data_IF_366272933571
#
_entry.id   IF_366272933571
#
_cell.length_a   1.000
_cell.length_b   1.000
_cell.length_c   1.000
_cell.angle_alpha   90.00
_cell.angle_beta   90.00
_cell.angle_gamma   90.00
#
_symmetry.space_group_name_H-M   'P 1'
#
loop_
_entity.id
_entity.type
_entity.pdbx_description
1 polymer ?
#
# COMPACT_ATOMS: atom_id res chain seq x y z
N UNK A 1 -15.32 7.62 -12.21
CA UNK A 1 -13.71 7.50 -10.74
C UNK A 1 -13.89 8.98 -10.28
N UNK A 2 -14.10 8.34 -8.69
CA UNK A 2 -13.49 9.92 -7.85
C UNK A 2 -11.93 9.94 -8.03
N UNK A 3 -11.47 11.27 -7.47
CA UNK A 3 -10.24 11.14 -7.30
C UNK A 3 -9.24 11.06 -5.84
N UNK A 4 -8.51 10.88 -5.96
CA UNK A 4 -7.64 10.18 -4.62
C UNK A 4 -6.24 10.48 -4.71
N UNK A 5 -5.79 11.65 -3.77
CA UNK A 5 -4.62 11.87 -3.41
C UNK A 5 -4.19 10.59 -2.75
N UNK A 6 -2.66 10.12 -2.98
CA UNK A 6 -2.53 8.82 -2.24
C UNK A 6 -0.91 9.32 -1.55
N UNK A 7 -0.42 9.05 -0.18
CA UNK A 7 1.06 8.95 0.00
C UNK A 7 1.28 7.59 0.71
N UNK A 8 2.73 7.25 1.13
CA UNK A 8 2.64 6.10 2.27
C UNK A 8 3.95 6.56 2.39
N UNK A 9 4.64 5.94 3.52
CA UNK A 9 6.36 5.74 4.01
C UNK A 9 6.48 7.20 4.58
N UNK A 10 5.83 7.71 5.03
CA UNK A 10 6.45 9.22 5.50
C UNK A 10 7.29 9.02 6.71
N UNK A 11 7.01 7.80 7.65
CA UNK A 11 7.70 7.48 8.66
C UNK A 11 7.53 8.99 9.82
N UNK A 12 6.72 9.41 10.34
CA UNK A 12 6.64 10.28 11.08
C UNK A 12 7.15 10.27 12.60
N UNK A 13 7.40 9.24 13.31
CA UNK A 13 7.95 8.61 13.88
C UNK A 13 9.60 8.73 13.87
N UNK A 14 10.20 8.68 12.61
CA UNK A 14 12.06 9.12 12.71
C UNK A 14 11.62 10.67 12.61
N UNK A 15 13.02 11.08 13.37
CA UNK A 15 13.11 12.92 13.40
C UNK A 15 13.24 13.34 12.02
N UNK A 16 13.93 12.99 11.21
CA UNK A 16 14.36 13.65 10.14
C UNK A 16 13.26 13.44 8.70
N UNK A 17 12.10 12.16 9.18
CA UNK A 17 11.31 13.20 8.05
C UNK A 17 10.25 13.50 8.37
N UNK A 18 10.49 13.39 10.04
CA UNK A 18 9.53 14.45 10.39
C UNK A 18 9.68 15.96 10.05
N UNK A 19 10.62 16.22 10.03
CA UNK A 19 11.62 17.37 9.63
C UNK A 19 10.97 17.75 8.76
N UNK A 20 11.66 16.73 7.65
CA UNK A 20 11.57 16.56 6.23
C UNK A 20 9.87 17.36 6.02
N UNK A 21 8.95 16.86 5.92
CA UNK A 21 7.54 17.17 6.10
C UNK A 21 7.09 18.38 6.82
N UNK A 22 7.92 18.63 7.78
CA UNK A 22 7.85 19.94 8.27
C UNK A 22 7.94 21.16 7.36
N UNK A 23 8.84 20.70 6.33
CA UNK A 23 9.58 21.94 5.70
C UNK A 23 9.08 22.03 4.20
N UNK A 24 8.56 20.39 3.93
CA UNK A 24 7.87 20.51 2.58
C UNK A 24 6.65 19.69 2.90
N UNK A 25 5.54 20.35 3.53
CA UNK A 25 4.43 19.70 3.70
C UNK A 25 3.36 18.75 2.71
N UNK A 26 2.82 17.84 2.38
CA UNK A 26 2.33 17.46 1.23
C UNK A 26 1.22 18.78 0.80
N UNK A 27 0.73 18.75 -0.38
CA UNK A 27 -0.05 19.90 -0.82
C UNK A 27 -1.68 18.86 -1.33
N UNK A 28 -2.60 19.35 -1.08
CA UNK A 28 -4.16 19.24 -1.14
C UNK A 28 -4.15 19.19 -2.52
N UNK A 29 -4.43 18.09 -3.60
CA UNK A 29 -4.52 18.17 -4.84
C UNK A 29 -5.77 17.07 -5.01
N UNK A 30 -6.87 16.60 -4.20
CA UNK A 30 -8.25 16.15 -4.61
C UNK A 30 -8.99 15.81 -3.32
N UNK A 31 -9.93 15.75 -3.33
CA UNK A 31 -11.00 15.82 -2.28
C UNK A 31 -10.63 14.56 -1.36
N UNK A 32 -10.01 13.55 -1.50
CA UNK A 32 -10.15 12.80 -0.44
C UNK A 32 -8.55 12.24 -0.89
N UNK A 33 -8.11 11.75 0.44
CA UNK A 33 -6.53 11.37 0.85
C UNK A 33 -6.63 9.88 1.42
N UNK A 34 -5.55 9.39 1.22
CA UNK A 34 -4.98 7.76 1.03
C UNK A 34 -3.77 7.50 1.46
N UNK A 35 -3.84 7.14 2.76
CA UNK A 35 -2.39 7.11 3.43
C UNK A 35 -1.79 5.64 3.71
N UNK A 36 -1.01 5.11 2.68
CA UNK A 36 -0.82 3.40 2.35
C UNK A 36 0.29 2.86 2.95
N UNK A 37 0.12 3.18 4.50
CA UNK A 37 0.90 2.57 5.30
C UNK A 37 2.08 2.99 5.68
N UNK A 38 2.79 2.86 6.75
CA UNK A 38 4.00 3.54 7.24
C UNK A 38 4.36 5.16 7.57
N UNK A 39 3.26 5.63 8.09
CA UNK A 39 2.54 6.87 8.55
C UNK A 39 3.66 7.27 9.69
N UNK A 40 2.82 6.60 10.97
CA UNK A 40 3.89 6.68 12.40
C UNK A 40 3.39 5.17 13.00
N UNK A 41 4.21 4.99 13.84
CA UNK A 41 3.78 3.95 15.16
C UNK A 41 2.28 4.48 15.62
N UNK A 42 1.31 2.92 16.14
CA UNK A 42 -0.23 3.06 16.69
C UNK A 42 -0.02 3.88 17.87
N UNK A 43 1.14 4.32 18.48
CA UNK A 43 1.22 4.71 20.01
C UNK A 43 0.96 6.31 19.93
N UNK A 44 1.42 6.96 18.72
CA UNK A 44 1.55 8.10 18.26
C UNK A 44 0.58 8.16 17.59
N UNK A 45 -0.66 7.70 17.18
CA UNK A 45 -1.95 8.35 16.67
C UNK A 45 -2.87 8.69 18.18
N UNK A 46 -3.62 10.07 17.36
CA UNK A 46 -3.36 10.96 16.61
C UNK A 46 -2.71 12.32 16.77
N UNK A 47 -1.77 11.87 17.57
CA UNK A 47 -0.61 13.05 18.42
C UNK A 47 0.26 13.52 17.68
N UNK A 48 0.26 13.09 15.84
CA UNK A 48 0.49 13.84 15.02
C UNK A 48 0.12 14.77 14.29
N UNK A 49 0.71 16.41 14.13
CA UNK A 49 0.26 17.01 13.39
C UNK A 49 -0.84 16.88 12.32
N UNK A 50 -0.08 15.53 11.32
CA UNK A 50 -0.72 15.69 9.92
C UNK A 50 -2.27 15.08 10.11
N UNK A 51 -2.27 14.33 11.27
CA UNK A 51 -4.08 13.65 11.52
C UNK A 51 -5.45 15.06 11.45
N UNK A 52 -4.48 15.63 11.95
CA UNK A 52 -5.13 17.24 12.53
C UNK A 52 -5.62 18.09 11.03
N UNK A 53 -3.80 18.18 10.14
CA UNK A 53 -4.04 18.76 9.12
C UNK A 53 -4.97 18.22 8.38
N UNK A 54 -4.90 16.63 7.70
CA UNK A 54 -5.79 15.82 7.25
C UNK A 54 -7.00 15.91 7.43
N UNK A 55 -7.69 16.04 8.43
CA UNK A 55 -9.62 16.55 9.09
C UNK A 55 -9.55 17.63 8.48
N UNK A 56 -8.86 18.59 8.58
CA UNK A 56 -9.36 20.12 8.27
C UNK A 56 -9.36 19.98 6.59
N UNK A 57 -8.72 19.59 5.66
CA UNK A 57 -8.42 19.38 4.41
C UNK A 57 -9.20 18.50 3.25
N UNK A 58 -9.34 17.47 3.96
CA UNK A 58 -9.64 16.32 2.67
C UNK A 58 -11.05 16.10 3.42
N UNK A 59 -12.03 15.56 2.31
CA UNK A 59 -13.33 15.29 2.77
C UNK A 59 -13.22 13.82 3.88
N UNK A 60 -12.70 13.23 3.13
CA UNK A 60 -12.41 11.97 4.03
C UNK A 60 -10.66 11.62 4.05
N UNK A 61 -10.24 11.14 4.74
CA UNK A 61 -8.94 10.35 4.44
C UNK A 61 -9.08 9.04 5.52
N UNK A 62 -8.06 8.01 4.36
CA UNK A 62 -8.70 6.53 5.12
C UNK A 62 -6.70 6.65 5.16
N UNK A 63 -6.51 5.59 6.30
CA UNK A 63 -5.20 4.81 6.89
C UNK A 63 -5.14 3.61 6.81
N UNK A 64 -4.69 3.88 5.79
CA UNK A 64 -3.63 1.83 5.89
C UNK A 64 -2.51 1.75 6.95
N UNK A 65 -2.68 0.58 7.71
CA UNK A 65 -1.21 0.71 8.54
C UNK A 65 -0.04 0.02 7.82
N UNK A 66 0.83 0.17 8.02
CA UNK A 66 1.95 -0.96 7.38
C UNK A 66 2.59 -1.43 8.59
N UNK A 67 4.02 -2.00 8.21
CA UNK A 67 5.00 -2.92 9.51
C UNK A 67 5.05 -1.81 10.42
N UNK A 68 5.25 -0.68 10.12
CA UNK A 68 6.39 0.21 11.04
C UNK A 68 5.11 0.67 12.40
N UNK A 69 4.27 0.96 12.18
CA UNK A 69 2.88 1.09 12.89
C UNK A 69 2.58 -0.06 13.94
N UNK A 70 3.50 -1.03 13.78
CA UNK A 70 2.94 -2.53 14.81
C UNK A 70 4.83 -2.27 15.90
N UNK A 71 5.60 -1.37 15.38
CA UNK A 71 7.01 -1.16 15.96
C UNK A 71 7.44 -0.83 17.50
N UNK A 72 6.02 -0.61 17.65
CA UNK A 72 5.89 0.33 19.27
C UNK A 72 5.32 -1.03 20.19
N UNK A 73 4.82 -2.22 20.05
CA UNK A 73 4.79 -3.42 20.18
C UNK A 73 3.04 -3.85 20.42
N UNK A 74 2.64 -3.06 19.33
CA UNK A 74 1.29 -3.72 18.92
C UNK A 74 0.88 -4.72 18.96
N UNK A 75 -0.55 -5.44 18.47
CA UNK A 75 -0.30 -6.51 18.21
C UNK A 75 -1.16 -6.80 16.65
N UNK A 76 -0.62 -7.61 15.51
CA UNK A 76 -0.99 -7.48 14.26
C UNK A 76 -2.02 -8.19 14.60
N UNK A 77 -2.55 -9.04 15.27
CA UNK A 77 -4.01 -9.48 15.45
C UNK A 77 -5.29 -9.05 15.83
N UNK A 78 -4.93 -7.76 16.97
CA UNK A 78 -5.99 -7.02 17.36
C UNK A 78 -6.52 -5.93 16.33
N UNK A 79 -5.88 -5.87 14.63
CA UNK A 79 -5.87 -4.86 14.04
C UNK A 79 -6.10 -5.27 12.43
N UNK A 80 -6.38 -6.62 12.56
CA UNK A 80 -7.12 -7.84 11.33
C UNK A 80 -8.73 -6.82 10.78
N UNK A 81 -9.20 -5.88 11.63
CA UNK A 81 -10.26 -5.66 10.77
C UNK A 81 -10.53 -4.51 11.94
N UNK A 82 -10.18 -3.23 11.40
CA UNK A 82 -9.50 -1.86 11.59
C UNK A 82 -10.90 -0.75 11.10
N UNK A 83 -11.41 -0.15 11.66
CA UNK A 83 -12.58 1.00 10.91
C UNK A 83 -12.31 1.72 12.03
N UNK A 84 -11.21 2.35 12.80
CA UNK A 84 -11.04 3.36 14.01
C UNK A 84 -11.20 4.64 13.50
N UNK A 85 -11.79 5.99 14.06
CA UNK A 85 -12.07 7.22 14.00
C UNK A 85 -10.96 7.74 14.51
N UNK A 86 -9.92 8.52 13.97
CA UNK A 86 -9.27 9.68 14.71
C UNK A 86 -9.84 10.76 14.83
N UNK A 87 -10.29 11.15 13.67
CA UNK A 87 -11.09 11.95 13.26
C UNK A 87 -12.39 11.82 12.59
N UNK A 88 -13.40 12.85 12.67
CA UNK A 88 -14.50 12.52 11.89
C UNK A 88 -14.63 11.87 10.39
N UNK A 89 -13.61 12.48 10.08
CA UNK A 89 -13.41 12.25 8.63
C UNK A 89 -11.76 11.90 8.44
N UNK A 90 -10.95 11.15 9.11
CA UNK A 90 -9.64 10.34 9.71
C UNK A 90 -9.97 9.33 10.16
N UNK A 91 -9.91 8.25 9.30
CA UNK A 91 -10.67 6.49 9.39
C UNK A 91 -8.95 6.00 9.25
N UNK A 92 -8.63 5.15 10.54
CA UNK A 92 -8.07 4.06 10.15
C UNK A 92 -8.16 2.95 9.51
N UNK A 93 -8.38 1.74 8.85
CA UNK A 93 -8.87 0.73 8.17
C UNK A 93 -8.05 -0.19 7.60
N UNK A 94 -7.97 -0.94 7.60
CA UNK A 94 -7.46 -2.76 7.61
C UNK A 94 -8.53 -3.61 7.41
N UNK A 95 -8.26 -4.40 6.49
CA UNK A 95 -9.63 -5.45 5.82
C UNK A 95 -10.91 -5.06 5.81
N UNK A 96 -10.92 -3.57 5.53
CA UNK A 96 -12.12 -2.47 5.24
C UNK A 96 -12.77 -2.47 3.44
N UNK A 97 -13.72 -2.03 3.22
CA UNK A 97 -14.25 -2.17 1.76
C UNK A 97 -14.89 -0.75 2.33
N UNK A 98 -15.04 0.62 1.70
CA UNK A 98 -15.57 1.83 1.36
C UNK A 98 -16.12 2.30 0.01
N UNK A 99 -17.65 2.37 -0.36
CA UNK A 99 -18.19 2.66 -1.34
C UNK A 99 -18.12 4.18 -1.42
N UNK A 100 -17.32 5.13 -2.21
CA UNK A 100 -17.64 7.01 -2.26
C UNK A 100 -18.08 6.50 -4.04
N UNK A 101 -18.93 7.55 -4.09
CA UNK A 101 -20.37 7.26 -5.07
C UNK A 101 -20.27 6.32 -5.86
N UNK A 102 -19.36 5.92 -7.22
CA UNK A 102 -19.38 4.88 -7.69
C UNK A 102 -18.65 3.96 -8.14
N UNK A 103 -17.40 4.33 -7.08
CA UNK A 103 -16.03 3.69 -6.93
C UNK A 103 -16.11 2.76 -5.36
N UNK A 104 -15.55 1.60 -5.44
CA UNK A 104 -15.27 0.84 -4.16
C UNK A 104 -13.99 0.91 -3.96
N UNK A 105 -13.18 1.28 -2.85
CA UNK A 105 -12.09 1.14 -2.14
C UNK A 105 -12.27 0.00 -1.29
N UNK A 106 -10.74 -1.22 -1.38
CA UNK A 106 -10.28 -1.75 -0.45
C UNK A 106 -9.12 -2.16 -0.10
N UNK A 107 -9.47 -1.73 1.47
CA UNK A 107 -7.83 -1.50 2.03
C UNK A 107 -7.67 -2.89 3.34
N UNK A 108 -6.26 -3.16 2.98
CA UNK A 108 -5.41 -4.10 3.76
C UNK A 108 -3.92 -3.93 3.83
N UNK A 109 -3.16 -4.02 4.38
CA UNK A 109 -2.02 -3.79 4.64
C UNK A 109 -1.26 -4.96 3.86
N UNK A 110 -2.14 -6.24 3.47
CA UNK A 110 -2.16 -7.63 2.69
C UNK A 110 -1.11 -8.15 3.40
N UNK A 111 0.40 -7.57 3.78
CA UNK A 111 1.61 -8.44 4.22
C UNK A 111 2.17 -9.57 3.00
N UNK A 112 3.44 -10.18 3.52
CA UNK A 112 3.87 -11.10 2.43
C UNK A 112 4.18 -12.40 3.21
N UNK A 113 4.15 -13.25 1.42
CA UNK A 113 4.19 -14.70 1.96
C UNK A 113 5.62 -15.00 1.63
N UNK A 114 6.80 -14.45 2.64
CA UNK A 114 8.15 -14.85 2.17
C UNK A 114 8.35 -16.03 1.31
N UNK A 115 9.07 -16.95 0.61
CA UNK A 115 9.22 -17.80 -0.26
C UNK A 115 10.41 -18.43 1.22
N UNK A 116 10.16 -19.68 1.20
CA UNK A 116 10.79 -20.52 2.11
C UNK A 116 11.99 -21.02 2.19
N UNK A 117 12.84 -20.30 0.97
CA UNK A 117 14.32 -21.06 0.50
C UNK A 117 14.44 -19.05 1.11
N UNK A 118 13.74 -18.30 1.44
CA UNK A 118 14.95 -17.26 1.99
C UNK A 118 14.27 -16.78 3.80
N UNK A 119 13.52 -17.68 4.21
CA UNK A 119 13.22 -17.02 5.19
C UNK A 119 14.01 -16.85 6.00
N UNK A 120 15.19 -17.68 6.31
CA UNK A 120 16.16 -17.28 7.22
C UNK A 120 17.11 -16.27 7.28
N UNK A 121 17.31 -15.72 5.72
CA UNK A 121 18.12 -14.64 5.21
C UNK A 121 16.93 -13.28 5.94
N UNK A 122 16.08 -13.22 5.37
CA UNK A 122 15.05 -12.18 5.64
C UNK A 122 14.73 -12.36 7.00
N UNK A 123 14.68 -13.27 8.30
CA UNK A 123 14.82 -12.90 9.53
C UNK A 123 15.66 -12.52 10.47
N UNK A 124 17.21 -12.46 9.36
CA UNK A 124 18.13 -12.11 10.00
C UNK A 124 18.07 -10.23 9.78
N UNK A 125 17.40 -10.15 8.58
CA UNK A 125 18.00 -8.63 7.99
C UNK A 125 17.01 -7.71 8.69
N UNK A 126 15.68 -8.61 8.79
CA UNK A 126 14.31 -7.67 8.79
C UNK A 126 13.90 -7.47 10.08
N UNK A 127 14.01 -6.14 10.66
CA UNK A 127 13.27 -5.31 12.19
C UNK A 127 11.92 -6.27 12.08
N UNK A 128 11.14 -6.01 10.89
CA UNK A 128 9.79 -6.68 11.18
C UNK A 128 9.94 -8.26 12.28
N UNK A 129 10.97 -8.93 11.89
CA UNK A 129 11.35 -10.46 12.54
C UNK A 129 11.14 -10.21 14.23
N UNK A 130 11.78 -8.81 15.03
CA UNK A 130 12.10 -8.55 15.89
C UNK A 130 11.54 -7.31 16.94
N UNK A 131 10.85 -6.53 15.83
CA UNK A 131 10.08 -5.78 16.60
C UNK A 131 8.16 -5.82 16.33
N UNK A 132 7.99 -6.40 15.00
CA UNK A 132 6.33 -6.69 15.58
C UNK A 132 5.96 -8.29 16.30
N UNK A 133 4.61 -7.98 17.14
CA UNK A 133 4.49 -9.00 17.73
C UNK A 133 3.01 -9.48 16.91
N UNK A 134 2.90 -10.97 16.41
CA UNK A 134 2.04 -10.87 15.60
C UNK A 134 0.73 -11.16 16.22
N UNK A 135 0.91 -11.78 17.11
CA UNK A 135 -0.48 -12.49 18.25
C UNK A 135 -0.19 -11.65 19.82
N UNK A 136 -1.71 -11.49 19.91
CA UNK A 136 -2.02 -11.26 21.21
C UNK A 136 -2.06 -12.89 22.20
N UNK A 137 -0.72 -12.75 23.63
CA UNK A 137 -0.95 -13.97 23.55
C UNK A 137 -2.07 -14.35 24.59
N UNK A 138 -2.69 -13.12 25.82
CA UNK A 138 -4.36 -13.53 26.41
C UNK A 138 -5.28 -13.15 25.78
N UNK A 139 -5.39 -12.89 24.60
CA UNK A 139 -6.30 -12.82 23.44
C UNK A 139 -6.56 -13.12 21.80
N UNK A 140 -6.06 -14.52 21.81
CA UNK A 140 -6.15 -14.65 20.58
C UNK A 140 -7.23 -14.49 19.58
N UNK A 141 -7.57 -13.14 19.28
CA UNK A 141 -8.66 -12.84 18.47
C UNK A 141 -9.03 -14.08 17.16
N UNK A 142 -7.95 -14.87 16.60
CA UNK A 142 -7.84 -15.93 15.62
C UNK A 142 -8.51 -17.17 15.82
N UNK A 143 -8.33 -17.23 17.60
CA UNK A 143 -8.91 -18.64 17.93
C UNK A 143 -10.41 -18.46 18.22
N UNK A 144 -11.36 -17.89 18.30
CA UNK A 144 -12.35 -17.53 18.96
C UNK A 144 -13.71 -17.21 18.10
N UNK A 145 -12.95 -16.51 16.98
CA UNK A 145 -13.99 -15.91 15.67
C UNK A 145 -13.73 -16.15 14.13
N UNK A 146 -12.91 -17.58 13.88
CA UNK A 146 -12.93 -18.01 12.72
C UNK A 146 -12.02 -19.32 12.84
N UNK A 147 -12.77 -20.38 12.68
CA UNK A 147 -13.05 -21.58 13.19
C UNK A 147 -11.37 -22.56 12.28
N UNK A 148 -11.83 -21.61 10.84
CA UNK A 148 -10.78 -22.17 10.02
C UNK A 148 -9.29 -21.85 10.34
N UNK A 149 -9.10 -20.76 10.84
CA UNK A 149 -7.60 -20.61 11.77
C UNK A 149 -7.01 -21.30 12.68
N UNK A 150 -8.10 -22.30 13.20
CA UNK A 150 -7.54 -23.24 14.56
C UNK A 150 -6.37 -24.34 14.16
N UNK A 151 -5.53 -24.48 13.19
CA UNK A 151 -5.03 -25.38 12.54
C UNK A 151 -3.64 -24.62 11.92
N UNK A 152 -3.32 -23.17 12.71
CA UNK A 152 -2.25 -22.94 12.00
C UNK A 152 -0.84 -22.82 13.28
N UNK A 153 -0.64 -24.13 13.36
CA UNK A 153 0.62 -24.45 13.69
C UNK A 153 2.12 -23.78 12.61
N UNK A 154 1.28 -22.47 12.25
CA UNK A 154 2.29 -21.92 11.15
C UNK A 154 3.14 -20.74 11.64
N UNK A 155 3.90 -20.08 10.93
CA UNK A 155 4.49 -19.17 10.70
C UNK A 155 3.67 -18.05 10.80
N UNK A 156 3.69 -16.88 11.84
CA UNK A 156 2.69 -15.80 12.11
C UNK A 156 2.40 -15.05 10.66
N UNK A 157 2.99 -14.27 10.33
CA UNK A 157 3.24 -13.47 9.24
C UNK A 157 2.25 -14.44 8.20
N UNK A 158 2.71 -15.36 7.41
CA UNK A 158 1.93 -16.51 6.66
C UNK A 158 0.48 -16.32 7.03
N UNK A 159 -0.08 -16.64 8.11
CA UNK A 159 -1.38 -16.64 9.01
C UNK A 159 -1.93 -15.49 8.48
N UNK A 160 -1.19 -13.90 8.35
CA UNK A 160 -1.92 -13.13 8.50
C UNK A 160 -1.61 -12.49 6.73
N UNK A 161 -1.09 -12.95 6.15
CA UNK A 161 -1.07 -12.27 4.37
C UNK A 161 -1.95 -13.50 4.39
N UNK A 162 -2.27 -14.74 5.06
CA UNK A 162 -3.75 -15.77 4.35
C UNK A 162 -4.89 -14.93 4.54
N UNK A 163 -4.85 -14.08 6.17
CA UNK A 163 -6.45 -13.71 6.16
C UNK A 163 -6.58 -12.43 5.34
N UNK A 164 -5.87 -12.00 5.16
CA UNK A 164 -5.49 -10.04 4.34
C UNK A 164 -6.20 -10.37 2.93
N UNK A 165 -5.57 -11.66 2.08
CA UNK A 165 -5.49 -11.90 0.93
C UNK A 165 -7.09 -12.33 0.81
N UNK A 166 -7.33 -13.39 1.79
CA UNK A 166 -8.96 -14.35 1.52
C UNK A 166 -10.17 -13.37 1.40
N UNK A 167 -9.30 -12.18 2.40
CA UNK A 167 -10.85 -11.48 2.92
C UNK A 167 -10.79 -10.28 1.44
N UNK A 168 -9.53 -9.87 0.72
CA UNK A 168 -9.31 -8.98 -0.15
C UNK A 168 -10.27 -9.72 -1.91
N UNK A 169 -9.84 -11.12 -1.31
CA UNK A 169 -10.38 -11.99 -3.08
C UNK A 169 -11.92 -11.87 -2.58
N UNK A 170 -12.66 -12.53 -1.47
CA UNK A 170 -14.17 -12.62 -1.15
C UNK A 170 -14.51 -11.07 -1.66
N UNK A 171 -13.75 -10.14 -1.51
CA UNK A 171 -14.83 -8.51 -0.95
C UNK A 171 -14.91 -8.29 -2.61
N UNK A 172 -13.71 -8.43 -3.39
CA UNK A 172 -13.40 -7.76 -4.32
C UNK A 172 -14.21 -8.83 -5.46
N UNK A 173 -14.47 -10.56 -5.89
CA UNK A 173 -15.05 -10.89 -6.33
C UNK A 173 -17.16 -11.04 -6.32
N UNK A 174 -17.27 -10.56 -4.71
CA UNK A 174 -18.71 -9.52 -4.42
C UNK A 174 -19.27 -7.86 -5.31
N UNK A 175 -17.99 -7.40 -4.93
CA UNK A 175 -18.65 -6.40 -5.29
C UNK A 175 -19.16 -6.20 -7.05
N UNK A 176 -19.68 -5.25 -6.84
CA UNK A 176 -20.59 -4.64 -7.97
C UNK A 176 -20.01 -3.22 -8.21
N UNK A 177 -18.96 -2.79 -7.80
CA UNK A 177 -18.96 -1.48 -7.95
C UNK A 177 -18.01 -1.17 -9.28
N UNK A 178 -18.93 -0.37 -10.40
CA UNK A 178 -18.42 0.57 -11.45
C UNK A 178 -16.72 0.51 -11.44
N UNK A 179 -16.47 1.05 -10.35
CA UNK A 179 -14.85 1.90 -10.01
C UNK A 179 -14.08 0.52 -9.13
N UNK A 180 -13.29 -0.11 -9.10
CA UNK A 180 -12.43 -1.09 -8.26
C UNK A 180 -11.00 -0.05 -7.67
N UNK A 181 -10.70 0.00 -6.32
CA UNK A 181 -9.46 0.87 -6.02
C UNK A 181 -8.76 -0.01 -5.12
N UNK A 182 -7.96 -0.85 -5.25
CA UNK A 182 -7.59 -1.82 -3.94
C UNK A 182 -6.11 -0.95 -3.65
N UNK A 183 -5.94 -0.55 -2.75
CA UNK A 183 -4.85 0.03 -1.57
C UNK A 183 -4.37 -1.02 -0.74
N UNK A 184 -2.98 -0.94 -0.93
CA UNK A 184 -2.26 -2.31 0.33
C UNK A 184 -0.78 -1.38 0.48
N UNK A 185 -0.68 -1.97 1.78
CA UNK A 185 1.03 -1.34 1.89
C UNK A 185 2.11 -2.20 1.24
N UNK A 186 1.87 -3.67 1.22
CA UNK A 186 2.66 -4.66 0.43
C UNK A 186 2.27 -4.33 -0.64
N UNK A 187 3.76 -3.87 -2.02
CA UNK A 187 2.91 -4.01 -3.13
C UNK A 187 3.01 -5.26 -3.95
N UNK A 188 1.94 -5.51 -4.78
CA UNK A 188 1.54 -6.61 -5.32
C UNK A 188 1.82 -7.07 -6.87
N UNK A 189 2.64 -6.94 -7.32
CA UNK A 189 3.65 -7.17 -8.30
C UNK A 189 5.37 -7.64 -7.86
N UNK A 190 5.79 -8.87 -7.67
CA UNK A 190 7.09 -9.32 -7.39
C UNK A 190 7.71 -8.57 -8.07
N UNK A 191 7.76 -8.17 -9.40
CA UNK A 191 8.74 -7.34 -10.38
C UNK A 191 8.87 -6.26 -10.55
N UNK A 192 7.95 -5.46 -9.67
CA UNK A 192 7.98 -4.70 -9.59
C UNK A 192 9.05 -3.90 -8.32
N UNK A 193 10.33 -4.12 -8.68
CA UNK A 193 11.02 -3.60 -6.85
C UNK A 193 12.46 -3.39 -7.76
N UNK A 194 13.06 -2.42 -7.18
CA UNK A 194 14.22 -1.76 -7.42
C UNK A 194 15.46 -3.21 -7.20
N UNK A 195 15.54 -4.18 -6.12
CA UNK A 195 16.35 -5.34 -5.93
C UNK A 195 16.51 -5.93 -7.17
N UNK A 196 17.02 -6.79 -7.50
CA UNK A 196 17.35 -7.84 -8.53
C UNK A 196 16.16 -8.99 -8.13
N UNK A 197 15.35 -9.32 -9.62
CA UNK A 197 14.50 -10.29 -9.40
C UNK A 197 15.08 -11.93 -8.26
N UNK A 198 16.30 -11.94 -8.43
CA UNK A 198 16.66 -12.94 -7.69
C UNK A 198 17.54 -12.87 -6.43
N UNK A 199 17.24 -11.15 -6.24
CA UNK A 199 17.39 -10.64 -4.38
C UNK A 199 16.47 -11.70 -3.55
N UNK A 200 17.10 -12.38 -2.60
CA UNK A 200 16.35 -12.92 -1.49
C UNK A 200 15.44 -12.00 -0.64
N UNK A 201 15.52 -11.01 -1.30
CA UNK A 201 14.97 -9.94 0.35
C UNK A 201 13.46 -9.72 -0.86
N UNK A 202 13.48 -9.56 -1.84
CA UNK A 202 12.07 -9.26 -2.85
C UNK A 202 10.93 -9.59 -2.13
N UNK A 203 11.10 -11.20 -1.97
CA UNK A 203 9.85 -11.30 -1.74
C UNK A 203 9.23 -11.23 -0.09
N UNK A 204 10.09 -10.28 0.73
CA UNK A 204 9.73 -9.55 2.32
C UNK A 204 8.91 -8.38 1.77
N UNK A 205 8.79 -7.76 -0.03
CA UNK A 205 8.45 -6.43 -0.08
C UNK A 205 7.78 -6.42 -1.05
N UNK A 206 6.78 -7.49 -1.77
CA UNK A 206 6.55 -7.84 -3.10
C UNK A 206 5.99 -9.43 -2.68
N UNK A 207 4.81 -9.06 -3.33
CA UNK A 207 3.97 -10.78 -3.32
C UNK A 207 2.91 -10.63 -4.45
N UNK A 208 2.74 -11.63 -4.94
CA UNK A 208 2.41 -11.91 -6.25
C UNK A 208 1.09 -12.04 -5.87
N UNK A 209 0.00 -11.09 -6.44
CA UNK A 209 -1.70 -10.42 -6.39
C UNK A 209 -1.92 -10.58 -8.13
N UNK A 210 -1.36 -10.79 -9.08
CA UNK A 210 -1.75 -10.52 -10.24
C UNK A 210 -2.60 -11.53 -10.74
N UNK A 211 -2.99 -12.11 -10.00
CA UNK A 211 -4.45 -13.60 -10.36
C UNK A 211 -5.71 -12.77 -10.15
N UNK A 212 -5.21 -12.03 -8.96
CA UNK A 212 -6.52 -11.26 -8.92
C UNK A 212 -7.10 -9.96 -10.23
N UNK A 213 -6.05 -9.35 -10.39
CA UNK A 213 -6.40 -8.45 -11.58
C UNK A 213 -6.81 -9.14 -12.69
N UNK A 214 -6.31 -11.15 -12.83
CA UNK A 214 -6.54 -11.19 -14.49
C UNK A 214 -7.85 -11.60 -14.07
N UNK A 215 -8.27 -11.95 -12.87
CA UNK A 215 -10.10 -12.34 -12.17
C UNK A 215 -11.22 -11.57 -11.95
N UNK A 216 -10.81 -10.06 -11.79
CA UNK A 216 -11.31 -9.17 -11.40
C UNK A 216 -10.73 -7.61 -12.52
N UNK A 217 -12.10 -6.89 -12.42
CA UNK A 217 -11.27 -5.86 -13.17
C UNK A 217 -11.18 -4.84 -12.23
N UNK A 218 -10.24 -4.61 -11.81
CA UNK A 218 -9.71 -3.68 -10.87
C UNK A 218 -8.80 -2.48 -11.89
N UNK A 219 -9.16 -0.75 -11.22
CA UNK A 219 -8.65 0.13 -12.03
C UNK A 219 -7.61 0.65 -11.58
N UNK A 220 -6.99 0.55 -10.21
CA UNK A 220 -6.21 1.00 -9.53
C UNK A 220 -5.77 0.37 -8.20
N UNK A 221 -4.51 -0.07 -8.36
CA UNK A 221 -3.58 -0.47 -6.64
C UNK A 221 -2.42 0.47 -6.66
N UNK A 222 -2.62 0.63 -5.57
CA UNK A 222 -2.04 1.53 -4.63
C UNK A 222 -0.96 1.10 -3.45
N UNK A 223 0.18 1.41 -3.50
CA UNK A 223 1.22 0.46 -2.46
C UNK A 223 2.38 1.87 -2.18
N UNK A 224 3.24 0.83 -1.15
CA UNK A 224 3.74 1.48 -0.35
C UNK A 224 4.93 0.92 -0.28
N UNK A 225 5.46 0.51 1.38
CA UNK A 225 6.99 -0.07 1.97
C UNK A 225 7.76 -0.52 1.06
N UNK A 226 8.20 -0.21 -0.23
CA UNK A 226 9.39 -0.66 -0.94
C UNK A 226 10.23 0.26 -1.28
N UNK A 227 9.97 1.68 -0.63
CA UNK A 227 10.44 3.11 -0.41
C UNK A 227 10.93 3.30 -1.73
N UNK A 228 10.64 3.25 -3.05
CA UNK A 228 10.92 3.56 -4.61
C UNK A 228 9.61 3.69 -5.45
N UNK A 229 9.61 5.07 -5.64
CA UNK A 229 8.69 5.47 -6.90
C UNK A 229 9.03 4.81 -8.14
N UNK A 230 8.84 3.64 -8.62
CA UNK A 230 9.18 3.54 -9.91
C UNK A 230 7.28 4.13 -10.88
N UNK A 231 7.77 4.43 -12.02
CA UNK A 231 6.36 4.85 -12.86
C UNK A 231 5.27 4.23 -12.98
N UNK A 232 4.11 4.23 -13.40
CA UNK A 232 2.62 3.59 -13.38
C UNK A 232 3.07 2.43 -14.05
N UNK A 233 2.94 1.13 -13.51
CA UNK A 233 2.82 0.16 -14.31
C UNK A 233 1.58 -0.70 -14.44
N UNK A 234 1.11 -0.96 -15.35
CA UNK A 234 -0.28 -1.33 -16.17
C UNK A 234 0.19 -2.97 -16.10
N UNK A 235 -1.06 -3.50 -15.32
CA UNK A 235 -1.05 -5.10 -15.65
C UNK A 235 -2.45 -5.61 -15.97
N UNK A 236 -2.97 -6.11 -17.04
CA UNK A 236 -4.32 -6.30 -17.02
C UNK A 236 -5.21 -5.28 -16.75
N UNK A 237 -5.28 -4.02 -17.55
CA UNK A 237 -5.99 -2.86 -16.86
C UNK A 237 -5.95 -1.85 -16.30
N UNK A 238 -5.01 -2.92 -14.69
CA UNK A 238 -5.11 -2.26 -14.01
C UNK A 238 -3.68 -1.12 -13.54
N UNK A 239 -4.00 -0.14 -12.97
CA UNK A 239 -3.00 0.96 -12.89
C UNK A 239 -2.08 0.44 -11.52
N UNK A 240 -0.78 0.05 -11.11
CA UNK A 240 -0.52 -0.50 -10.15
C UNK A 240 0.54 0.61 -10.20
N UNK A 241 0.45 1.45 -8.33
CA UNK A 241 0.97 2.85 -8.35
C UNK A 241 1.34 3.32 -6.56
N UNK A 242 2.31 3.94 -6.68
CA UNK A 242 2.41 4.36 -5.27
C UNK A 242 2.95 5.88 -5.58
N UNK A 243 3.35 6.69 -3.71
CA UNK A 243 3.90 7.70 -3.44
C UNK A 243 4.41 7.28 -2.18
N UNK A 244 5.46 7.03 -2.00
CA UNK A 244 6.42 6.31 -1.20
C UNK A 244 7.58 7.81 -0.41
N UNK A 245 7.34 8.55 0.74
CA UNK A 245 8.72 9.24 1.03
C UNK A 245 9.42 8.58 1.71
N UNK A 246 9.68 7.34 2.10
CA UNK A 246 10.73 6.54 2.47
C UNK A 246 11.36 6.86 3.59
N UNK A 247 12.81 6.91 3.31
CA UNK A 247 13.74 7.04 4.57
C UNK A 247 14.67 8.33 4.07
N UNK A 248 14.24 9.21 4.70
CA UNK A 248 15.26 10.63 4.30
C UNK A 248 16.30 10.61 4.46
N UNK A 249 16.51 10.21 5.28
CA UNK A 249 18.27 10.04 5.55
C UNK A 249 18.81 8.87 4.88
N UNK A 250 18.33 8.11 4.04
CA UNK A 250 18.90 7.19 2.90
C UNK A 250 19.04 7.93 1.59
N UNK A 251 17.98 9.27 1.53
CA UNK A 251 17.83 9.94 0.32
C UNK A 251 16.99 9.20 -0.53
N UNK A 252 15.81 8.40 -0.05
CA UNK A 252 14.94 7.82 -0.43
C UNK A 252 13.74 8.68 -0.74
N UNK A 253 13.72 10.07 -0.38
CA UNK A 253 12.42 11.01 -0.72
C UNK A 253 12.83 11.72 -2.07
N UNK A 254 13.77 11.65 -3.26
CA UNK A 254 13.68 12.62 -3.93
C UNK A 254 12.65 12.49 -5.01
N UNK A 255 12.02 10.97 -4.92
CA UNK A 255 10.82 10.95 -5.94
C UNK A 255 9.77 11.50 -5.36
N UNK A 256 9.42 11.39 -4.06
CA UNK A 256 8.20 11.37 -3.59
C UNK A 256 7.56 13.29 -4.16
N UNK A 257 6.27 12.75 -4.57
CA UNK A 257 5.11 13.67 -4.88
C UNK A 257 4.76 14.15 -4.06
N UNK A 258 4.37 15.66 -3.61
CA UNK A 258 3.39 16.19 -2.56
C UNK A 258 2.29 16.12 -3.01
N UNK A 259 1.79 16.16 -4.63
CA UNK A 259 0.61 16.67 -5.08
C UNK A 259 0.29 14.62 -5.92
N UNK A 260 0.69 14.08 -5.57
CA UNK A 260 -0.07 12.36 -6.74
C UNK A 260 -1.01 12.33 -5.85
N UNK A 261 -1.87 11.91 -7.22
CA UNK A 261 -3.41 11.67 -7.31
C UNK A 261 -3.90 10.39 -8.43
N UNK A 262 -4.51 9.84 -8.55
CA UNK A 262 -5.34 9.30 -9.54
C UNK A 262 -5.92 10.16 -10.17
N UNK A 263 -5.14 9.94 -11.78
CA UNK A 263 -6.20 11.45 -12.26
C UNK A 263 -7.44 11.36 -12.51
N UNK A 264 -8.39 10.63 -12.00
CA UNK A 264 -9.87 9.70 -12.37
C UNK A 264 -9.67 9.33 -13.66
N UNK A 265 -10.60 9.21 -14.64
CA UNK A 265 -10.62 8.57 -15.64
C UNK A 265 -11.15 9.74 -16.55
N UNK A 266 -9.48 10.58 -16.86
CA UNK A 266 -9.24 11.31 -18.00
C UNK A 266 -9.21 9.54 -19.50
N UNK A 267 -10.07 10.03 -20.15
CA UNK A 267 -9.95 9.03 -21.09
C UNK A 267 -8.96 9.35 -22.07
N UNK A 268 -7.31 8.67 -21.85
CA UNK A 268 -6.72 8.35 -22.78
C UNK A 268 -7.19 7.61 -23.78
N UNK A 269 -7.47 8.05 -24.46
CA UNK A 269 -7.48 7.70 -25.87
C UNK A 269 -6.26 7.56 -26.83
N UNK A 270 -6.13 5.66 -25.69
CA UNK A 270 -4.71 4.99 -27.10
C UNK A 270 -4.68 5.06 -28.27
N UNK A 271 -4.54 5.94 -28.83
CA UNK A 271 -4.56 5.65 -30.70
C UNK A 271 -3.46 4.52 -30.84
N UNK A 272 -4.27 3.64 -30.80
CA UNK A 272 -3.48 2.77 -30.95
C UNK A 272 -2.43 2.22 -31.84
N UNK A 273 -1.22 3.09 -32.16
CA UNK A 273 -0.32 2.62 -33.43
C UNK A 273 -0.37 0.57 -33.34
N UNK A 274 -0.72 0.19 -34.24
CA UNK A 274 -1.02 -0.91 -35.31
C UNK A 274 0.25 -1.34 -35.72
N UNK A 275 1.31 -1.82 -35.43
CA UNK A 275 2.28 -2.56 -36.09
C UNK A 275 3.55 -2.30 -36.01
N UNK A 276 4.81 -2.09 -35.29
CA UNK A 276 5.98 -2.28 -36.02
C UNK A 276 6.59 -4.12 -36.08
N UNK A 277 6.44 -4.50 -37.30
CA UNK A 277 7.89 -5.31 -37.68
C UNK A 277 9.15 -4.63 -37.55
N UNK A 278 10.07 -5.21 -36.93
CA UNK A 278 11.34 -4.97 -37.15
C UNK A 278 11.97 -4.46 -38.04
N UNK A 279 12.60 -3.52 -38.02
CA UNK A 279 13.78 -2.93 -39.02
C UNK A 279 13.20 -1.18 -39.45
N UNK A 280 13.51 -0.05 -38.31
CA UNK A 280 14.17 0.68 -38.72
C UNK A 280 14.14 1.88 -37.63
N UNK A 281 15.74 2.28 -36.87
CA UNK A 281 15.48 2.96 -35.98
C UNK A 281 16.85 3.61 -36.04
N UNK A 282 16.81 4.64 -37.35
CA UNK A 282 18.01 5.56 -37.75
C UNK A 282 17.76 6.86 -37.62
N UNK A 283 17.81 7.73 -36.89
CA UNK A 283 17.33 9.55 -37.41
C UNK A 283 16.42 10.31 -37.11
N UNK A 284 15.94 11.11 -35.72
CA UNK A 284 16.27 12.59 -36.35
C UNK A 284 15.83 12.92 -35.11
N UNK A 285 16.33 13.34 -33.81
CA UNK A 285 16.13 14.35 -33.00
C UNK A 285 17.32 15.21 -33.20
N UNK A 286 17.34 16.80 -33.52
CA UNK A 286 17.40 17.83 -33.69
C UNK A 286 17.38 18.86 -34.93
N UNK A 287 16.74 19.62 -33.92
CA UNK A 287 16.55 21.48 -34.16
C UNK A 287 14.90 21.25 -34.44
N UNK A 288 14.52 21.82 -33.66
CA UNK A 288 14.20 23.37 -33.15
C UNK A 288 13.82 24.39 -32.68
N UNK A 289 14.28 25.55 -31.97
CA UNK A 289 13.81 26.05 -31.42
C UNK A 289 13.72 26.44 -29.60
#
# INVERSE_FOLDING_TARGET
>A
MECFQYASDLHQELTKNYLFLKKTPIIKSADYLILAGDISLFSKYPKTDLFEWCSKNYKETFVVPGNHEYYDGSFVDDTYFINNKLFPNVTVVNNISVIINNTQLFFTTLWSDIDKQYESTCKQYLNDFYKIKWFNPIQPILITKQPELKNYGQVPYRTVFSVCKNWLEHELLKSTAQYKVVVTHHCPIVDLTVYNKKDPMTTCFNVDMTYLMDKVKIDYWIYGHTHTNLNDYIYNGCVVTSNQLGYVHCLEADTFSRTKYNPGLIHIKYFGIIGFNSTFFKKIILNDF
#
